data_IF_345025640061
#
_entry.id   IF_345025640061
#
_cell.length_a   1.000
_cell.length_b   1.000
_cell.length_c   1.000
_cell.angle_alpha   90.00
_cell.angle_beta   90.00
_cell.angle_gamma   90.00
#
_symmetry.space_group_name_H-M   'P 1'
#
loop_
_entity.id
_entity.type
_entity.pdbx_description
1 polymer ?
#
# COMPACT_ATOMS: atom_id res chain seq x y z
N UNK A 1 -11.52 -7.91 -60.69
CA UNK A 1 -10.01 -8.82 -60.32
C UNK A 1 -9.34 -8.61 -59.25
N UNK A 2 -8.86 -7.53 -59.47
CA UNK A 2 -7.63 -6.73 -58.50
C UNK A 2 -8.65 -6.31 -56.89
N UNK A 3 -9.48 -5.92 -56.95
CA UNK A 3 -10.31 -5.26 -55.98
C UNK A 3 -10.20 -6.10 -54.61
N UNK A 4 -10.48 -7.81 -55.12
CA UNK A 4 -10.69 -8.57 -53.98
C UNK A 4 -9.37 -8.87 -53.82
N UNK A 5 -8.57 -9.02 -54.23
CA UNK A 5 -7.33 -9.97 -53.95
C UNK A 5 -6.39 -8.58 -52.63
N UNK A 6 -6.85 -7.42 -53.37
CA UNK A 6 -6.71 -6.16 -51.91
C UNK A 6 -7.18 -6.43 -50.60
N UNK A 7 -8.21 -6.75 -50.84
CA UNK A 7 -9.21 -6.87 -49.55
C UNK A 7 -8.74 -8.15 -49.05
N UNK A 8 -8.63 -9.03 -49.36
CA UNK A 8 -7.90 -10.59 -48.78
C UNK A 8 -6.52 -10.16 -47.96
N UNK A 9 -5.40 -9.46 -48.71
CA UNK A 9 -4.54 -9.17 -48.09
C UNK A 9 -4.53 -7.85 -46.88
N UNK A 10 -5.60 -7.14 -46.91
CA UNK A 10 -5.57 -6.40 -45.94
C UNK A 10 -6.60 -7.31 -44.54
N UNK A 11 -7.20 -8.01 -45.02
CA UNK A 11 -7.79 -9.20 -44.26
C UNK A 11 -6.33 -9.73 -43.68
N UNK A 12 -6.09 -10.47 -44.34
CA UNK A 12 -4.98 -11.12 -43.77
C UNK A 12 -3.73 -10.47 -42.74
N UNK A 13 -3.16 -9.28 -43.39
CA UNK A 13 -2.39 -8.77 -42.63
C UNK A 13 -3.26 -8.11 -40.93
N UNK A 14 -4.53 -7.50 -40.78
CA UNK A 14 -5.14 -7.51 -39.50
C UNK A 14 -4.88 -8.80 -39.04
N UNK A 15 -5.43 -9.97 -39.33
CA UNK A 15 -5.43 -11.48 -38.92
C UNK A 15 -4.17 -11.52 -38.02
N UNK A 16 -2.95 -11.05 -38.42
CA UNK A 16 -1.61 -11.63 -38.17
C UNK A 16 -1.03 -10.63 -37.54
N UNK A 17 -1.50 -9.28 -37.30
CA UNK A 17 -1.46 -8.58 -36.33
C UNK A 17 -2.39 -8.70 -35.00
N UNK A 18 -3.40 -9.24 -35.02
CA UNK A 18 -4.13 -9.76 -33.99
C UNK A 18 -3.65 -10.77 -33.52
N UNK A 19 -3.16 -12.05 -34.10
CA UNK A 19 -2.30 -13.01 -33.60
C UNK A 19 -1.24 -12.82 -33.01
N UNK A 20 -0.06 -11.44 -33.34
CA UNK A 20 1.17 -11.06 -32.85
C UNK A 20 0.37 -10.28 -31.22
N UNK A 21 -0.62 -9.61 -31.11
CA UNK A 21 -1.24 -8.84 -30.12
C UNK A 21 -1.75 -10.20 -29.14
N UNK A 22 -2.29 -11.19 -29.75
CA UNK A 22 -2.99 -12.08 -28.63
C UNK A 22 -1.55 -12.99 -28.25
N UNK A 23 -0.54 -13.36 -29.31
CA UNK A 23 0.11 -14.33 -28.37
C UNK A 23 1.45 -13.23 -27.66
N UNK A 24 1.75 -11.87 -27.97
CA UNK A 24 2.14 -10.90 -26.54
C UNK A 24 1.60 -11.05 -25.73
N UNK A 25 -0.22 -10.92 -25.20
CA UNK A 25 -0.89 -11.15 -24.20
C UNK A 25 -0.70 -12.55 -23.30
N UNK A 26 -0.45 -13.35 -24.47
CA UNK A 26 -0.91 -14.86 -23.84
C UNK A 26 0.73 -15.13 -22.96
N UNK A 27 2.05 -14.46 -23.72
CA UNK A 27 3.54 -14.40 -22.94
C UNK A 27 3.74 -13.62 -22.16
N UNK A 28 2.65 -12.33 -21.83
CA UNK A 28 3.19 -11.77 -20.19
C UNK A 28 2.06 -12.55 -19.20
N UNK A 29 0.51 -13.40 -19.56
CA UNK A 29 -0.13 -14.07 -18.50
C UNK A 29 0.58 -15.49 -18.41
N UNK A 30 1.34 -16.02 -19.03
CA UNK A 30 1.95 -17.39 -18.51
C UNK A 30 3.42 -17.29 -18.88
N UNK A 31 4.20 -17.43 -17.44
CA UNK A 31 5.43 -17.25 -17.13
C UNK A 31 5.80 -19.18 -17.87
N UNK A 32 4.88 -19.83 -18.43
CA UNK A 32 5.55 -21.02 -19.09
C UNK A 32 6.22 -20.56 -20.34
N UNK A 33 7.30 -20.78 -20.89
CA UNK A 33 7.76 -20.98 -22.42
C UNK A 33 7.76 -21.57 -22.56
N UNK A 34 6.51 -22.27 -23.45
CA UNK A 34 5.71 -23.10 -24.09
C UNK A 34 6.54 -22.39 -25.56
N UNK A 35 7.38 -22.54 -26.25
CA UNK A 35 7.80 -23.00 -28.19
C UNK A 35 6.44 -23.40 -28.52
N UNK A 36 5.65 -22.40 -28.63
CA UNK A 36 4.69 -22.82 -29.80
C UNK A 36 5.67 -23.05 -31.13
N UNK A 37 5.95 -23.88 -31.61
CA UNK A 37 6.99 -23.78 -32.97
C UNK A 37 5.48 -23.16 -34.06
N UNK A 38 6.33 -21.83 -34.20
CA UNK A 38 5.64 -21.27 -35.54
C UNK A 38 6.09 -21.50 -36.79
N UNK A 39 4.84 -22.79 -36.78
CA UNK A 39 4.65 -23.02 -38.26
C UNK A 39 4.08 -22.22 -39.42
N UNK A 40 5.01 -21.20 -39.64
CA UNK A 40 4.65 -20.21 -40.81
C UNK A 40 4.63 -21.00 -41.98
N UNK A 41 3.57 -21.74 -42.41
CA UNK A 41 3.61 -22.34 -43.70
C UNK A 41 3.41 -21.17 -44.73
N UNK A 42 4.70 -21.09 -45.68
CA UNK A 42 4.93 -20.16 -46.84
C UNK A 42 4.16 -21.38 -47.63
N UNK A 43 2.79 -21.11 -47.89
CA UNK A 43 2.38 -21.59 -49.29
C UNK A 43 1.37 -20.32 -50.34
N UNK A 44 1.60 -20.77 -51.67
CA UNK A 44 1.76 -19.90 -53.12
C UNK A 44 -0.10 -19.20 -52.85
N UNK A 45 -0.16 -18.34 -53.02
CA UNK A 45 -1.30 -17.33 -53.27
C UNK A 45 -2.56 -18.23 -54.01
N UNK A 46 -2.84 -18.97 -54.49
CA UNK A 46 -3.51 -19.76 -55.39
C UNK A 46 -5.25 -20.33 -54.78
N UNK A 47 -5.14 -20.39 -53.55
CA UNK A 47 -6.14 -20.93 -52.70
C UNK A 47 -6.38 -19.61 -51.51
N UNK A 48 -6.55 -18.30 -51.51
CA UNK A 48 -6.66 -16.93 -50.75
C UNK A 48 -7.90 -17.53 -49.32
N UNK A 49 -9.01 -18.30 -49.88
CA UNK A 49 -10.12 -18.16 -49.21
C UNK A 49 -9.52 -19.54 -47.83
N UNK A 50 -8.96 -20.50 -48.54
CA UNK A 50 -8.78 -21.34 -47.55
C UNK A 50 -7.86 -21.10 -46.51
N UNK A 51 -6.92 -20.50 -46.91
CA UNK A 51 -5.69 -19.84 -45.88
C UNK A 51 -6.55 -18.95 -45.23
N UNK A 52 -7.38 -18.04 -45.40
CA UNK A 52 -7.39 -17.27 -44.27
C UNK A 52 -8.69 -17.85 -43.41
N UNK A 53 -9.40 -19.09 -43.66
CA UNK A 53 -9.81 -19.61 -42.37
C UNK A 53 -9.22 -20.49 -41.34
N UNK A 54 -7.99 -20.80 -42.37
CA UNK A 54 -7.12 -21.42 -41.18
C UNK A 54 -6.10 -20.53 -40.23
N UNK A 55 -6.44 -19.30 -40.76
CA UNK A 55 -5.54 -18.37 -40.05
C UNK A 55 -6.49 -18.05 -38.87
N UNK A 56 -7.84 -17.74 -39.83
CA UNK A 56 -8.97 -17.03 -38.46
C UNK A 56 -9.18 -17.90 -37.21
N UNK A 57 -9.04 -19.61 -37.96
CA UNK A 57 -9.32 -20.41 -36.70
C UNK A 57 -8.15 -20.60 -35.69
N UNK A 58 -6.93 -20.15 -36.05
CA UNK A 58 -6.07 -20.18 -35.33
C UNK A 58 -5.77 -19.10 -34.56
N UNK A 59 -6.31 -18.02 -34.87
CA UNK A 59 -6.24 -16.54 -34.07
C UNK A 59 -7.90 -16.97 -33.30
N UNK A 60 -8.68 -17.60 -33.18
CA UNK A 60 -9.60 -17.90 -32.54
C UNK A 60 -9.07 -18.96 -31.57
N UNK A 61 -8.68 -20.10 -31.84
CA UNK A 61 -7.99 -20.69 -30.56
C UNK A 61 -6.99 -19.94 -29.60
N UNK A 62 -6.26 -19.71 -30.09
CA UNK A 62 -5.21 -18.63 -29.71
C UNK A 62 -6.09 -17.43 -28.53
N UNK A 63 -6.64 -17.16 -29.14
CA UNK A 63 -8.04 -16.11 -28.07
C UNK A 63 -8.40 -16.72 -26.93
N UNK A 64 -9.22 -18.05 -27.20
CA UNK A 64 -10.14 -18.78 -26.08
C UNK A 64 -8.71 -19.23 -25.05
N UNK A 65 -7.56 -19.48 -25.65
CA UNK A 65 -6.59 -20.00 -24.61
C UNK A 65 -5.99 -18.37 -23.73
N UNK A 66 -6.13 -17.38 -24.47
CA UNK A 66 -5.49 -15.79 -23.87
C UNK A 66 -6.41 -15.97 -22.82
N UNK A 67 -7.86 -16.40 -23.09
CA UNK A 67 -9.23 -15.98 -22.48
C UNK A 67 -9.26 -17.29 -20.92
N UNK A 68 -9.07 -18.19 -21.04
CA UNK A 68 -8.77 -19.50 -20.30
C UNK A 68 -7.50 -18.70 -19.27
N UNK A 69 -6.46 -18.40 -20.00
CA UNK A 69 -5.51 -18.21 -18.70
C UNK A 69 -5.49 -16.86 -18.59
N UNK A 70 -6.61 -15.59 -19.03
CA UNK A 70 -6.62 -14.38 -18.02
C UNK A 70 -7.24 -14.91 -16.68
N UNK A 71 -8.42 -15.75 -16.80
CA UNK A 71 -9.28 -15.89 -15.99
C UNK A 71 -9.09 -16.67 -15.17
N UNK A 72 -8.06 -17.99 -15.02
CA UNK A 72 -7.37 -18.15 -14.28
C UNK A 72 -6.63 -17.43 -13.48
N UNK A 73 -5.74 -16.46 -13.84
CA UNK A 73 -4.88 -15.63 -13.26
C UNK A 73 -5.35 -14.78 -11.99
N UNK A 74 -6.96 -14.27 -12.91
CA UNK A 74 -7.93 -13.47 -12.06
C UNK A 74 -8.68 -13.66 -10.81
N UNK A 75 -8.28 -15.45 -11.11
CA UNK A 75 -8.69 -16.35 -9.74
C UNK A 75 -7.54 -15.97 -9.07
N UNK A 76 -6.19 -16.36 -8.98
CA UNK A 76 -5.42 -16.65 -8.39
C UNK A 76 -4.97 -14.94 -7.67
N UNK A 77 -5.17 -13.76 -8.95
CA UNK A 77 -5.06 -12.62 -8.09
C UNK A 77 -6.17 -12.69 -7.14
N UNK A 78 -7.38 -12.79 -7.42
CA UNK A 78 -8.65 -12.58 -6.24
C UNK A 78 -8.44 -12.94 -4.89
N UNK A 79 -7.98 -15.12 -4.98
CA UNK A 79 -7.73 -15.60 -3.81
C UNK A 79 -6.96 -14.64 -2.94
N UNK A 80 -5.28 -14.29 -3.56
CA UNK A 80 -4.17 -13.78 -2.84
C UNK A 80 -4.71 -12.47 -1.87
N UNK A 81 -5.49 -11.38 -3.42
CA UNK A 81 -6.13 -10.04 -2.55
C UNK A 81 -7.15 -10.56 -1.28
N UNK A 82 -7.96 -11.43 -1.32
CA UNK A 82 -8.86 -11.81 -0.51
C UNK A 82 -8.12 -12.32 0.93
N UNK A 83 -6.44 -13.61 0.65
CA UNK A 83 -5.89 -13.95 1.57
C UNK A 83 -5.15 -12.85 2.54
N UNK A 84 -5.24 -11.47 1.35
CA UNK A 84 -4.01 -10.21 2.39
C UNK A 84 -5.03 -9.36 3.58
N UNK A 85 -6.80 -9.13 2.52
CA UNK A 85 -7.61 -8.27 2.86
C UNK A 85 -7.70 -9.25 4.33
N UNK A 86 -7.93 -10.72 4.55
CA UNK A 86 -8.11 -11.02 5.66
C UNK A 86 -6.90 -11.13 6.71
N UNK A 87 -5.76 -11.27 6.54
CA UNK A 87 -4.72 -10.90 7.40
C UNK A 87 -4.64 -9.41 8.07
N UNK A 88 -5.22 -8.38 6.73
CA UNK A 88 -4.93 -7.19 7.36
C UNK A 88 -6.00 -6.72 8.03
N UNK A 89 -6.48 -7.35 8.04
CA UNK A 89 -8.30 -7.09 9.08
C UNK A 89 -8.57 -7.96 10.79
N UNK A 90 -7.57 -8.66 10.19
CA UNK A 90 -6.78 -9.65 11.63
C UNK A 90 -5.29 -8.92 12.30
N UNK A 91 -4.95 -8.34 12.07
CA UNK A 91 -3.75 -7.41 12.20
C UNK A 91 -4.53 -5.72 12.85
N UNK A 92 -5.65 -5.43 12.00
CA UNK A 92 -6.64 -4.02 12.97
C UNK A 92 -7.19 -4.67 13.93
N UNK A 93 -7.44 -6.07 14.31
CA UNK A 93 -8.29 -6.19 15.41
C UNK A 93 -7.32 -6.41 16.41
N UNK A 94 -6.22 -6.80 16.05
CA UNK A 94 -4.75 -6.78 16.82
C UNK A 94 -4.32 -5.54 17.53
N UNK A 95 -4.25 -4.66 16.64
CA UNK A 95 -3.84 -3.32 16.93
C UNK A 95 -4.88 -2.79 17.67
N UNK A 96 -6.07 -2.93 17.57
CA UNK A 96 -7.13 -2.36 18.59
C UNK A 96 -7.04 -2.75 19.72
N UNK A 97 -6.74 -4.39 19.55
CA UNK A 97 -7.49 -5.10 21.19
C UNK A 97 -5.65 -4.42 22.13
N UNK A 98 -4.32 -4.07 21.08
CA UNK A 98 -3.41 -3.80 21.93
C UNK A 98 -3.43 -2.43 22.40
N UNK A 99 -4.05 -1.19 21.47
CA UNK A 99 -4.29 0.11 21.63
C UNK A 99 -5.30 -0.03 22.89
N UNK A 100 -6.06 -0.65 23.20
CA UNK A 100 -7.37 -1.00 24.01
C UNK A 100 -6.54 -1.63 25.33
N UNK A 101 -5.30 -2.42 25.40
CA UNK A 101 -4.80 -2.89 26.66
C UNK A 101 -3.80 -1.71 27.33
N UNK A 102 -3.12 -1.10 26.05
CA UNK A 102 -2.30 0.23 27.03
C UNK A 102 -3.01 1.38 26.99
N UNK A 103 -4.13 1.27 26.61
CA UNK A 103 -5.23 2.55 27.38
C UNK A 103 -5.76 1.99 28.77
N UNK A 104 -5.86 0.91 28.94
CA UNK A 104 -5.91 0.18 30.82
C UNK A 104 -4.81 0.36 31.21
N UNK A 105 -3.63 -0.12 30.79
CA UNK A 105 -2.56 0.11 31.56
C UNK A 105 -2.09 1.60 32.00
N UNK A 106 -2.32 2.58 31.17
CA UNK A 106 -1.97 3.62 31.31
C UNK A 106 -2.88 4.10 32.23
N UNK A 107 -3.82 4.32 32.33
CA UNK A 107 -5.28 4.36 33.53
C UNK A 107 -5.06 3.83 34.88
N UNK A 108 -4.18 2.45 34.82
CA UNK A 108 -4.35 2.25 36.40
C UNK A 108 -2.96 2.35 36.60
N UNK A 109 -1.75 2.54 35.61
CA UNK A 109 -0.63 3.79 36.23
C UNK A 109 -0.91 4.82 36.45
N UNK A 110 -2.08 5.18 36.25
CA UNK A 110 -1.92 6.88 36.80
C UNK A 110 -2.83 6.75 38.09
N UNK A 111 -3.81 5.30 38.24
CA UNK A 111 -4.23 4.73 39.57
C UNK A 111 -3.52 4.91 40.79
N UNK A 112 -2.26 3.61 40.25
CA UNK A 112 -1.47 3.42 40.93
C UNK A 112 -0.28 4.39 41.70
N UNK A 113 -0.17 5.34 40.73
CA UNK A 113 0.76 6.45 41.18
C UNK A 113 -0.25 7.38 41.89
N UNK A 114 -1.22 7.79 41.92
CA UNK A 114 -2.26 7.79 43.05
C UNK A 114 -2.64 7.69 44.14
N UNK A 115 -2.46 6.24 43.95
CA UNK A 115 -2.50 5.47 45.76
C UNK A 115 -1.15 5.77 46.25
N UNK A 116 -0.07 5.43 45.28
CA UNK A 116 1.19 5.18 45.72
C UNK A 116 1.63 6.89 46.53
N UNK A 117 0.95 7.84 45.88
CA UNK A 117 1.30 9.71 46.55
C UNK A 117 0.48 9.33 47.82
N UNK A 118 -0.30 8.89 48.57
CA UNK A 118 -1.10 8.60 49.50
C UNK A 118 0.04 7.84 50.48
N UNK A 119 0.48 6.38 50.08
CA UNK A 119 1.54 5.80 50.84
C UNK A 119 2.29 5.34 51.15
N UNK A 120 3.18 6.96 50.71
CA UNK A 120 4.50 7.62 50.54
C UNK A 120 4.42 7.91 52.23
N UNK A 121 3.60 8.29 53.37
CA UNK A 121 4.48 8.54 55.03
C UNK A 121 4.33 7.42 55.41
N UNK A 122 4.54 5.87 55.18
CA UNK A 122 3.82 5.04 56.19
C UNK A 122 5.57 3.67 55.69
N UNK A 123 6.37 3.46 56.45
CA UNK A 123 7.66 3.05 55.51
C UNK A 123 7.40 1.52 55.72
N UNK A 124 6.28 0.73 56.73
CA UNK A 124 6.82 -0.57 56.58
C UNK A 124 5.11 -1.36 55.89
N UNK A 125 4.16 -0.71 56.50
CA UNK A 125 2.59 -1.26 56.06
C UNK A 125 2.42 -0.75 54.76
N UNK A 126 3.53 0.07 53.91
CA UNK A 126 3.58 0.46 52.39
C UNK A 126 4.70 -0.72 51.64
N UNK A 127 5.01 -1.46 52.05
CA UNK A 127 5.79 -2.01 51.07
C UNK A 127 4.65 -3.79 50.37
N UNK A 128 3.77 -3.96 51.38
CA UNK A 128 2.79 -5.17 51.73
C UNK A 128 1.43 -4.44 50.52
N UNK A 129 1.26 -3.15 50.92
CA UNK A 129 0.29 -2.34 49.98
C UNK A 129 0.73 -2.08 48.52
N UNK A 130 2.10 -1.56 48.43
CA UNK A 130 2.53 -1.56 46.73
C UNK A 130 2.49 -3.03 46.11
N UNK A 131 3.05 -3.85 46.65
CA UNK A 131 2.71 -5.18 46.20
C UNK A 131 1.33 -5.93 45.83
N UNK A 132 0.49 -5.47 46.94
CA UNK A 132 -1.04 -5.63 46.40
C UNK A 132 -1.52 -4.77 45.22
N UNK A 133 -1.10 -3.95 44.97
CA UNK A 133 -1.17 -2.56 44.18
C UNK A 133 -0.65 -3.29 42.57
N UNK A 134 0.55 -3.63 42.94
CA UNK A 134 0.62 -4.02 41.32
C UNK A 134 0.97 -5.38 40.79
N UNK A 135 0.17 -6.08 41.53
CA UNK A 135 -0.64 -7.88 41.55
C UNK A 135 -1.91 -7.23 40.68
N UNK A 136 -2.66 -6.20 41.79
CA UNK A 136 -4.44 -5.82 40.52
C UNK A 136 -3.52 -5.14 39.60
N UNK A 137 -2.19 -4.13 39.79
CA UNK A 137 -2.60 -3.13 38.07
C UNK A 137 -2.41 -4.81 37.17
N UNK A 138 -1.55 -5.23 37.24
CA UNK A 138 -0.85 -6.88 36.22
C UNK A 138 -2.43 -7.46 36.01
N UNK A 139 -2.94 -7.68 36.67
CA UNK A 139 -4.38 -8.48 36.40
C UNK A 139 -5.15 -7.90 35.57
N UNK A 140 -5.34 -6.43 35.88
CA UNK A 140 -6.63 -5.39 34.83
C UNK A 140 -5.82 -5.42 33.57
N UNK A 141 -4.58 -5.64 33.90
CA UNK A 141 -3.89 -5.57 31.75
C UNK A 141 -3.61 -6.96 31.21
N UNK A 142 -4.84 -7.86 31.98
CA UNK A 142 -4.34 -8.58 30.85
C UNK A 142 -3.25 -9.79 31.19
N UNK A 143 -2.18 -10.03 32.52
CA UNK A 143 -1.66 -10.37 32.97
C UNK A 143 -1.69 -11.30 34.44
N UNK A 144 -2.62 -12.00 34.45
CA UNK A 144 -2.89 -12.48 35.67
C UNK A 144 -1.81 -13.59 35.46
N UNK A 145 -0.83 -14.02 36.37
CA UNK A 145 -0.58 -14.85 37.00
C UNK A 145 -1.52 -15.93 37.15
N UNK A 146 -1.35 -17.15 36.45
CA UNK A 146 -2.21 -18.58 37.22
C UNK A 146 -1.12 -19.22 37.97
N UNK A 147 -1.28 -18.27 39.36
CA UNK A 147 -0.92 -19.44 40.08
C UNK A 147 -2.19 -20.52 40.55
N UNK A 148 -2.27 -21.63 40.09
CA UNK A 148 -2.83 -22.69 39.87
C UNK A 148 -2.36 -23.60 41.64
N UNK A 149 -3.44 -23.23 42.46
CA UNK A 149 -3.14 -23.79 44.14
C UNK A 149 -3.12 -24.72 44.23
N UNK A 150 -2.11 -25.22 44.91
CA UNK A 150 -1.32 -26.38 45.73
C UNK A 150 -1.78 -26.06 47.01
N UNK A 151 -2.91 -26.49 46.67
CA UNK A 151 -3.89 -27.02 48.19
C UNK A 151 -3.17 -28.29 48.71
N UNK A 152 -2.37 -28.14 50.02
CA UNK A 152 -2.07 -29.41 50.55
C UNK A 152 -1.52 -28.95 51.54
N UNK A 153 -2.57 -29.18 52.69
CA UNK A 153 -2.72 -29.63 53.76
C UNK A 153 -2.24 -29.20 54.73
N UNK A 154 -1.91 -28.94 55.53
CA UNK A 154 -1.67 -29.06 57.44
C UNK A 154 -1.23 -30.06 57.72
N UNK A 155 -0.24 -29.75 58.35
CA UNK A 155 0.47 -30.08 59.94
C UNK A 155 1.35 -29.28 60.76
N UNK A 156 0.67 -28.67 61.40
CA UNK A 156 1.71 -27.82 62.68
C UNK A 156 1.73 -29.58 63.69
N UNK A 157 3.03 -29.67 64.11
CA UNK A 157 3.41 -30.43 65.33
C UNK A 157 4.32 -29.75 66.00
N UNK A 158 4.56 -29.08 67.25
CA UNK A 158 5.22 -28.97 67.95
C UNK A 158 5.21 -30.05 68.78
N UNK A 159 6.34 -30.61 69.08
CA UNK A 159 6.75 -31.55 70.55
C UNK A 159 7.52 -31.46 71.05
N UNK A 160 7.58 -30.26 72.43
CA UNK A 160 8.57 -30.70 73.67
C UNK A 160 7.92 -31.71 74.51
N UNK A 161 8.82 -32.17 74.51
CA UNK A 161 8.27 -33.24 75.91
C UNK A 161 9.45 -33.99 76.25
N UNK A 162 10.09 -33.76 77.04
CA UNK A 162 10.71 -34.53 78.61
C UNK A 162 11.04 -35.94 78.98
N UNK A 163 11.86 -36.17 79.06
CA UNK A 163 12.70 -36.22 80.42
C UNK A 163 11.24 -37.79 81.23
N UNK A 164 12.69 -38.87 81.72
CA UNK A 164 12.26 -39.33 82.58
C UNK A 164 13.64 -40.51 82.60
N UNK A 165 14.56 -40.43 83.95
CA UNK A 165 14.41 -40.09 85.33
C UNK A 165 13.44 -41.83 85.45
N UNK A 166 14.65 -42.66 85.93
CA UNK A 166 14.16 -43.63 87.25
C UNK A 166 16.16 -44.17 87.57
N UNK A 167 16.53 -43.89 88.66
CA UNK A 167 16.25 -43.89 90.00
C UNK A 167 16.25 -46.06 90.34
N UNK A 168 17.30 -46.02 91.41
CA UNK A 168 17.18 -46.66 92.69
C UNK A 168 18.01 -48.47 92.28
N UNK A 169 18.76 -48.95 92.60
CA UNK A 169 18.90 -49.25 94.35
C UNK A 169 20.27 -50.37 94.90
N UNK A 170 20.36 -49.91 95.58
CA UNK A 170 20.13 -50.57 97.41
C UNK A 170 20.87 -51.96 97.17
N UNK A 171 21.67 -52.94 97.84
CA UNK A 171 21.53 -52.71 99.28
C UNK A 171 22.22 -53.92 99.86
N UNK A 172 23.42 -53.37 100.80
CA UNK A 172 23.69 -54.04 102.08
C UNK A 172 23.87 -55.85 101.92
N UNK A 173 24.75 -56.57 102.73
CA UNK A 173 24.77 -57.88 103.17
C UNK A 173 25.91 -57.81 104.37
N UNK A 174 26.18 -57.75 105.73
CA UNK A 174 26.51 -58.17 106.81
C UNK A 174 25.83 -59.37 106.84
N UNK A 175 26.53 -60.32 107.13
CA UNK A 175 26.68 -61.92 108.04
C UNK A 175 27.52 -62.31 108.51
N UNK A 176 28.05 -62.01 109.70
CA UNK A 176 28.18 -62.83 111.05
C UNK A 176 28.95 -64.16 111.40
N UNK A 177 29.83 -63.50 112.24
CA UNK A 177 30.60 -64.22 113.48
C UNK A 177 30.93 -65.72 113.04
N UNK A 178 32.13 -65.76 113.12
CA UNK A 178 32.64 -66.87 114.60
C UNK A 178 33.95 -66.90 115.01
N UNK A 179 33.72 -67.00 116.87
CA UNK A 179 35.10 -66.96 117.74
C UNK A 179 35.16 -68.34 117.42
N UNK A 180 36.82 -68.22 117.68
CA UNK A 180 37.35 -69.67 118.84
C UNK A 180 38.13 -69.18 119.18
N UNK A 181 38.69 -68.97 119.90
CA UNK A 181 39.54 -68.70 121.00
C UNK A 181 40.36 -70.10 121.04
N UNK A 182 41.47 -70.59 120.93
CA UNK A 182 42.62 -71.84 121.58
C UNK A 182 43.72 -71.38 121.23
N UNK A 183 44.47 -70.97 122.50
CA UNK A 183 45.75 -71.42 123.06
C UNK A 183 47.04 -71.90 121.76
N UNK A 184 48.02 -71.23 121.99
CA UNK A 184 49.54 -72.26 122.34
C UNK A 184 50.25 -71.18 121.41
N UNK A 185 51.46 -70.78 121.53
CA UNK A 185 52.94 -70.42 121.31
C UNK A 185 53.11 -69.49 120.44
N UNK A 186 53.89 -68.55 120.87
CA UNK A 186 54.21 -67.09 120.31
C UNK A 186 55.80 -67.31 119.50
N UNK A 187 55.23 -67.91 118.28
CA UNK A 187 56.86 -68.24 117.46
C UNK A 187 56.02 -68.19 116.02
N UNK A 188 54.97 -69.11 115.85
CA UNK A 188 54.09 -69.25 114.53
C UNK A 188 53.39 -68.16 114.10
N UNK A 189 52.69 -67.08 115.16
CA UNK A 189 52.00 -66.14 114.96
C UNK A 189 52.43 -65.07 113.71
N UNK A 190 53.51 -64.89 113.94
CA UNK A 190 53.98 -63.75 113.54
C UNK A 190 54.20 -63.84 111.63
N UNK A 191 54.40 -65.03 111.62
CA UNK A 191 54.42 -65.72 109.84
C UNK A 191 53.14 -65.81 109.16
N UNK A 192 51.97 -66.26 110.35
CA UNK A 192 50.26 -65.90 109.58
C UNK A 192 50.17 -64.35 109.92
N UNK A 193 50.54 -63.72 110.61
CA UNK A 193 50.06 -62.30 110.43
C UNK A 193 50.38 -61.64 109.45
N UNK A 194 52.05 -62.04 109.36
CA UNK A 194 52.76 -61.60 108.02
C UNK A 194 52.13 -62.17 106.57
N UNK A 195 51.63 -63.26 106.84
CA UNK A 195 51.07 -64.18 105.23
C UNK A 195 49.65 -63.62 105.33
N UNK A 196 48.92 -63.20 105.95
CA UNK A 196 47.31 -62.89 106.09
C UNK A 196 47.30 -60.79 105.57
N UNK A 197 48.90 -60.41 106.07
CA UNK A 197 49.07 -59.34 105.70
C UNK A 197 49.15 -59.12 103.88
N UNK A 198 50.04 -59.89 103.42
CA UNK A 198 50.41 -60.02 102.21
C UNK A 198 49.08 -60.74 101.38
N UNK A 199 48.32 -61.25 102.03
CA UNK A 199 47.38 -62.20 100.83
C UNK A 199 46.36 -61.34 100.58
N UNK A 200 45.93 -60.22 101.96
CA UNK A 200 44.81 -59.04 101.98
C UNK A 200 45.53 -57.94 101.11
N UNK A 201 46.89 -57.69 100.94
CA UNK A 201 47.82 -56.96 99.98
C UNK A 201 47.66 -57.02 98.52
N UNK A 202 48.01 -58.77 98.44
CA UNK A 202 47.64 -59.16 97.21
C UNK A 202 46.69 -59.15 96.79
N UNK A 203 45.11 -59.21 97.22
CA UNK A 203 43.81 -59.44 97.02
C UNK A 203 43.84 -57.58 96.04
N UNK A 204 44.32 -56.79 97.66
CA UNK A 204 43.65 -55.64 96.96
C UNK A 204 44.43 -55.15 95.47
N UNK A 205 45.60 -55.39 95.54
CA UNK A 205 46.44 -55.02 94.42
C UNK A 205 45.88 -55.76 92.55
N UNK A 206 45.09 -56.92 93.07
CA UNK A 206 45.00 -57.54 92.43
C UNK A 206 42.88 -57.07 91.63
N UNK A 207 42.60 -56.73 92.90
CA UNK A 207 41.35 -55.78 92.56
C UNK A 207 41.52 -54.34 92.03
N UNK A 208 42.47 -53.66 92.55
CA UNK A 208 42.88 -52.88 91.47
C UNK A 208 43.14 -52.36 89.98
N UNK A 209 44.09 -53.76 90.14
CA UNK A 209 44.32 -54.07 88.59
C UNK A 209 42.86 -54.76 87.70
N UNK A 210 42.17 -55.50 88.16
CA UNK A 210 40.95 -55.91 87.72
C UNK A 210 40.07 -55.13 87.44
N UNK A 211 40.17 -53.77 88.40
CA UNK A 211 38.84 -52.46 87.78
C UNK A 211 39.73 -51.59 86.89
N UNK A 212 40.86 -51.74 86.87
CA UNK A 212 41.63 -51.00 86.03
C UNK A 212 41.65 -51.09 84.65
N UNK A 213 41.61 -52.10 84.29
CA UNK A 213 41.60 -53.46 83.08
C UNK A 213 39.88 -53.21 82.72
N UNK A 214 39.28 -53.46 83.30
CA UNK A 214 38.14 -53.69 82.96
C UNK A 214 37.72 -51.59 82.37
N UNK A 215 38.05 -50.68 83.01
CA UNK A 215 38.06 -49.48 82.51
C UNK A 215 38.87 -49.68 81.44
N UNK A 216 40.06 -49.91 81.38
CA UNK A 216 40.93 -50.22 80.26
C UNK A 216 40.20 -50.76 79.01
N UNK A 217 39.30 -51.51 78.94
CA UNK A 217 38.25 -52.52 78.24
C UNK A 217 37.15 -52.08 77.49
N UNK A 218 36.87 -51.12 78.12
CA UNK A 218 35.56 -50.10 78.61
C UNK A 218 36.12 -49.14 77.29
N UNK A 219 36.97 -48.37 77.54
CA UNK A 219 37.79 -47.29 76.92
C UNK A 219 37.91 -47.74 75.66
N UNK A 220 38.59 -48.80 75.31
CA UNK A 220 38.99 -49.72 73.97
C UNK A 220 37.66 -49.86 73.62
N UNK A 221 36.80 -50.72 73.59
CA UNK A 221 35.45 -50.38 73.39
C UNK A 221 34.85 -49.06 72.80
N UNK A 222 34.72 -48.12 73.45
CA UNK A 222 33.95 -47.17 73.37
C UNK A 222 34.79 -46.20 72.02
N UNK A 223 36.11 -46.51 72.15
CA UNK A 223 37.36 -45.56 71.27
C UNK A 223 37.13 -46.60 69.89
N UNK A 224 36.63 -47.88 69.59
CA UNK A 224 36.38 -48.81 68.59
C UNK A 224 35.07 -48.22 67.94
N UNK A 225 34.01 -48.21 68.90
CA UNK A 225 32.98 -48.02 68.31
C UNK A 225 32.87 -46.56 67.66
N UNK A 226 33.25 -45.37 68.77
CA UNK A 226 33.42 -44.24 67.97
C UNK A 226 34.45 -44.04 66.63
N UNK A 227 35.45 -44.87 66.67
CA UNK A 227 36.00 -45.19 65.30
C UNK A 227 35.25 -45.42 64.28
N UNK A 228 34.48 -46.24 64.22
CA UNK A 228 33.24 -46.91 63.48
C UNK A 228 32.65 -45.97 63.10
N UNK A 229 32.06 -45.20 63.59
CA UNK A 229 30.81 -44.32 63.54
C UNK A 229 31.54 -43.39 62.85
N UNK A 230 32.53 -42.65 63.01
CA UNK A 230 33.60 -41.71 62.43
C UNK A 230 33.53 -42.59 61.01
N UNK A 231 34.23 -43.49 60.97
CA UNK A 231 34.41 -44.48 59.45
C UNK A 231 33.03 -43.99 58.56
N UNK A 232 32.24 -44.49 58.60
CA UNK A 232 30.90 -44.80 58.33
C UNK A 232 30.34 -43.24 58.21
N UNK A 233 30.70 -42.16 58.86
CA UNK A 233 30.28 -40.50 58.86
C UNK A 233 31.28 -40.44 57.11
N UNK A 234 32.58 -40.50 57.16
CA UNK A 234 33.54 -40.88 56.29
C UNK A 234 33.16 -40.97 54.78
N UNK A 235 32.82 -42.18 55.00
CA UNK A 235 31.97 -43.07 54.14
C UNK A 235 30.77 -42.01 53.38
N UNK A 236 30.03 -41.97 54.46
CA UNK A 236 28.82 -41.63 53.75
C UNK A 236 28.88 -39.41 52.80
N UNK A 237 29.80 -38.86 53.58
CA UNK A 237 30.47 -38.07 53.44
C UNK A 237 30.87 -37.71 51.67
N UNK A 238 31.72 -38.76 51.40
CA UNK A 238 32.37 -39.32 50.21
C UNK A 238 31.61 -39.68 49.18
N UNK A 239 30.25 -40.41 49.37
CA UNK A 239 29.19 -40.88 48.88
C UNK A 239 28.50 -39.37 48.13
N UNK A 240 27.98 -38.41 48.84
CA UNK A 240 27.74 -36.90 48.97
C UNK A 240 28.47 -36.07 48.23
N UNK A 241 29.48 -36.08 48.75
CA UNK A 241 30.77 -35.14 47.68
C UNK A 241 30.84 -36.70 46.05
N UNK A 242 30.47 -37.47 45.62
CA UNK A 242 29.94 -38.14 44.90
C UNK A 242 28.97 -37.61 43.97
N UNK A 243 27.94 -37.81 44.61
CA UNK A 243 26.62 -37.40 44.37
C UNK A 243 26.56 -35.70 43.62
N UNK A 244 27.43 -34.99 44.56
CA UNK A 244 27.44 -33.44 44.21
C UNK A 244 28.41 -33.31 42.80
N UNK A 245 29.85 -34.06 42.91
CA UNK A 245 30.22 -34.59 41.35
C UNK A 245 29.47 -34.81 40.37
N UNK A 246 28.95 -35.52 40.38
CA UNK A 246 27.95 -35.99 39.18
C UNK A 246 27.15 -34.76 39.05
N UNK A 247 26.19 -34.39 39.47
CA UNK A 247 25.54 -32.93 39.31
C UNK A 247 26.08 -31.88 38.65
N UNK A 248 27.42 -31.63 39.29
CA UNK A 248 28.52 -30.54 38.69
C UNK A 248 28.20 -30.80 37.30
N UNK A 249 29.09 -31.94 37.16
CA UNK A 249 29.48 -32.56 35.45
C UNK A 249 28.41 -32.53 34.84
N UNK A 250 26.86 -32.99 35.09
CA UNK A 250 25.64 -33.21 34.08
C UNK A 250 25.22 -31.49 34.16
N UNK A 251 25.32 -30.48 34.92
CA UNK A 251 24.83 -28.87 34.95
C UNK A 251 26.07 -28.01 33.88
N UNK A 252 27.53 -29.11 34.34
CA UNK A 252 28.58 -28.56 33.26
C UNK A 252 28.44 -28.73 31.84
N UNK A 253 28.09 -30.29 30.98
CA UNK A 253 27.89 -30.14 29.90
C UNK A 253 26.35 -29.96 29.45
N UNK A 254 25.35 -29.49 30.50
CA UNK A 254 24.49 -28.64 29.82
C UNK A 254 24.85 -27.53 29.72
N UNK A 255 25.86 -26.47 30.07
CA UNK A 255 26.10 -25.40 30.01
C UNK A 255 27.14 -25.31 29.00
N UNK A 256 27.57 -25.94 28.48
CA UNK A 256 28.67 -26.02 27.24
C UNK A 256 27.76 -26.26 26.37
N UNK A 257 26.63 -27.04 26.17
CA UNK A 257 25.40 -27.15 25.48
C UNK A 257 24.49 -25.42 24.91
N UNK A 258 24.24 -25.16 25.96
CA UNK A 258 23.80 -23.89 26.15
C UNK A 258 24.09 -23.14 25.14
N UNK A 259 25.92 -22.83 25.69
CA UNK A 259 27.20 -22.04 24.77
C UNK A 259 27.10 -22.24 23.87
N UNK A 260 27.17 -23.25 23.02
CA UNK A 260 26.81 -23.42 21.74
C UNK A 260 25.79 -23.29 21.05
N UNK A 261 24.85 -23.20 21.35
CA UNK A 261 23.48 -23.04 20.63
C UNK A 261 23.63 -21.48 20.82
N UNK A 262 23.72 -20.52 21.88
CA UNK A 262 23.86 -18.95 21.70
C UNK A 262 24.87 -18.61 20.44
N UNK A 263 25.98 -19.55 20.77
CA UNK A 263 27.10 -18.92 19.62
C UNK A 263 26.49 -18.63 18.17
N UNK A 264 25.66 -20.19 18.01
CA UNK A 264 24.98 -20.27 16.64
C UNK A 264 24.18 -19.47 16.32
N UNK A 265 23.07 -19.45 17.27
CA UNK A 265 22.23 -18.48 17.03
C UNK A 265 22.98 -16.46 17.07
N UNK A 266 23.77 -16.43 17.44
CA UNK A 266 24.73 -15.28 17.67
C UNK A 266 25.22 -14.90 16.15
N UNK A 267 25.71 -16.36 15.57
CA UNK A 267 26.35 -16.06 14.01
C UNK A 267 25.03 -15.73 13.05
N UNK A 268 24.10 -16.50 13.30
CA UNK A 268 22.74 -16.47 12.35
C UNK A 268 22.19 -15.37 12.30
N UNK A 269 22.22 -14.57 13.49
CA UNK A 269 21.31 -13.26 13.85
C UNK A 269 22.32 -12.18 13.26
N UNK A 270 23.98 -12.51 12.77
CA UNK A 270 25.11 -11.78 12.48
C UNK A 270 24.51 -11.67 10.90
N UNK A 271 24.65 -13.06 10.53
CA UNK A 271 24.14 -13.03 8.95
C UNK A 271 22.94 -12.52 8.33
N UNK A 272 21.33 -12.55 9.50
CA UNK A 272 20.79 -11.96 8.79
C UNK A 272 20.83 -10.43 8.78
N UNK A 273 21.36 -9.94 10.07
CA UNK A 273 21.70 -8.18 9.63
C UNK A 273 22.35 -8.09 8.66
N UNK A 274 23.40 -8.88 8.13
CA UNK A 274 24.10 -8.57 6.91
C UNK A 274 23.19 -8.51 5.49
N UNK A 275 22.60 -9.48 5.56
CA UNK A 275 21.45 -9.86 4.41
C UNK A 275 20.71 -8.44 4.69
N UNK A 276 19.73 -8.22 5.61
CA UNK A 276 19.07 -7.21 5.79
C UNK A 276 19.52 -5.90 5.56
N UNK A 277 20.80 -5.53 5.81
CA UNK A 277 21.64 -4.17 5.06
C UNK A 277 21.67 -4.03 3.81
N UNK A 278 21.92 -5.41 2.73
CA UNK A 278 22.09 -5.67 1.22
C UNK A 278 20.43 -5.12 0.89
N UNK A 279 19.79 -5.99 1.25
CA UNK A 279 18.31 -5.58 1.03
C UNK A 279 17.76 -4.09 1.05
N UNK A 280 18.31 -3.71 2.47
CA UNK A 280 18.03 -1.88 2.49
C UNK A 280 18.56 -1.26 2.13
N UNK A 281 19.69 -1.38 1.55
CA UNK A 281 20.64 -0.33 0.24
C UNK A 281 20.03 -0.85 -1.31
N UNK A 282 19.77 -2.06 -1.39
CA UNK A 282 18.84 -2.41 -2.71
C UNK A 282 17.49 -1.76 -2.85
N UNK A 283 16.76 -1.45 -1.64
CA UNK A 283 15.37 -1.09 -1.50
C UNK A 283 16.16 0.93 -1.09
N UNK A 284 17.13 1.61 -1.16
CA UNK A 284 17.40 2.64 -1.21
C UNK A 284 17.24 3.03 -2.62
N UNK A 285 18.19 2.10 -3.17
CA UNK A 285 19.03 2.11 -5.04
C UNK A 285 17.08 2.05 -5.30
N UNK A 286 16.29 1.42 -5.70
CA UNK A 286 14.78 1.32 -6.01
C UNK A 286 14.08 2.77 -6.05
N UNK A 287 14.14 2.57 -4.85
CA UNK A 287 13.84 4.33 -3.94
C UNK A 287 14.21 5.03 -4.91
N UNK A 288 15.54 5.47 -5.37
CA UNK A 288 16.20 6.46 -5.95
C UNK A 288 15.64 6.58 -7.50
N UNK A 289 15.85 5.30 -7.84
CA UNK A 289 15.70 5.40 -9.27
C UNK A 289 13.78 5.09 -9.47
N UNK A 290 12.85 5.02 -8.85
CA UNK A 290 11.43 5.29 -8.73
C UNK A 290 11.18 7.29 -8.39
N UNK A 291 11.96 7.94 -7.47
CA UNK A 291 12.25 9.19 -7.73
C UNK A 291 12.65 10.10 -8.97
N UNK A 292 13.21 9.65 -9.55
CA UNK A 292 14.12 9.81 -10.99
C UNK A 292 13.07 9.72 -11.86
N UNK A 293 12.67 8.53 -12.06
CA UNK A 293 11.07 8.49 -12.77
C UNK A 293 9.92 9.27 -12.43
N UNK A 294 9.73 9.67 -11.74
CA UNK A 294 8.63 10.45 -10.78
C UNK A 294 8.94 12.12 -11.52
N UNK A 295 10.34 12.41 -10.92
CA UNK A 295 10.63 13.56 -11.77
C UNK A 295 10.46 13.60 -13.25
N UNK A 296 10.93 12.76 -14.14
CA UNK A 296 11.31 12.68 -15.69
C UNK A 296 9.46 13.04 -16.38
N UNK A 297 8.70 11.92 -15.24
CA UNK A 297 7.12 12.08 -15.52
C UNK A 297 7.07 13.75 -15.27
N UNK A 298 7.27 13.86 -14.46
CA UNK A 298 6.45 15.73 -13.79
C UNK A 298 7.10 16.34 -15.10
N UNK A 299 8.14 16.48 -15.78
CA UNK A 299 8.70 17.29 -16.21
C UNK A 299 8.23 16.79 -17.82
N UNK A 300 7.88 15.65 -18.25
CA UNK A 300 7.23 15.49 -19.17
C UNK A 300 5.73 16.15 -19.54
N UNK A 301 5.13 15.86 -18.31
CA UNK A 301 4.21 16.55 -18.14
C UNK A 301 3.65 18.26 -17.94
N UNK A 302 4.74 18.65 -17.55
CA UNK A 302 5.03 20.40 -17.71
C UNK A 302 5.47 20.72 -19.68
N UNK A 303 5.89 20.12 -20.48
CA UNK A 303 5.69 20.42 -21.55
C UNK A 303 4.47 19.79 -22.40
N UNK A 304 4.11 18.79 -21.89
CA UNK A 304 2.68 18.50 -22.44
C UNK A 304 1.70 19.30 -22.45
N UNK A 305 1.76 20.13 -20.56
CA UNK A 305 0.80 21.17 -20.36
C UNK A 305 1.04 22.67 -21.43
N UNK A 306 2.34 23.02 -21.74
CA UNK A 306 2.94 24.08 -22.13
C UNK A 306 2.27 23.90 -24.34
N UNK A 307 2.28 22.64 -24.55
CA UNK A 307 1.96 22.24 -25.78
C UNK A 307 0.40 22.47 -25.89
N UNK A 308 -0.55 22.04 -25.00
CA UNK A 308 -2.03 22.24 -24.72
C UNK A 308 -2.55 23.24 -24.65
N UNK A 309 -1.30 24.27 -23.82
CA UNK A 309 -1.78 25.98 -23.61
C UNK A 309 -1.52 26.59 -25.52
N UNK A 310 -0.33 26.03 -25.97
CA UNK A 310 0.27 26.88 -27.32
C UNK A 310 -1.46 26.36 -28.16
N UNK A 311 -1.44 25.07 -28.59
CA UNK A 311 -2.71 24.40 -29.05
C UNK A 311 -4.18 24.99 -28.92
N UNK A 312 -4.30 25.62 -27.49
CA UNK A 312 -5.61 26.10 -27.08
C UNK A 312 -5.37 27.48 -27.55
N UNK A 313 -4.68 28.19 -27.55
CA UNK A 313 -4.46 29.74 -28.22
C UNK A 313 -4.89 29.96 -29.90
N UNK A 314 -4.05 28.89 -30.48
CA UNK A 314 -3.79 28.38 -32.33
C UNK A 314 -5.33 28.30 -32.31
N UNK A 315 -6.24 27.41 -31.30
CA UNK A 315 -7.88 26.65 -31.48
C UNK A 315 -8.36 28.31 -31.18
N UNK A 316 -7.96 29.24 -30.34
CA UNK A 316 -8.67 30.07 -30.33
C UNK A 316 -8.90 31.32 -31.18
N UNK A 317 -7.52 31.19 -32.11
CA UNK A 317 -7.37 32.11 -33.37
C UNK A 317 -8.17 32.04 -34.57
N UNK A 318 -7.68 30.70 -34.83
CA UNK A 318 -8.84 29.87 -35.73
C UNK A 318 -10.03 30.14 -35.83
N UNK A 319 -10.66 30.11 -34.65
CA UNK A 319 -12.22 30.17 -34.05
C UNK A 319 -12.64 31.67 -34.60
N UNK A 320 -11.76 32.75 -34.01
CA UNK A 320 -11.51 34.11 -34.15
C UNK A 320 -11.68 34.57 -35.85
N UNK A 321 -10.48 34.11 -36.50
CA UNK A 321 -10.94 33.68 -37.82
C UNK A 321 -12.20 33.33 -38.84
N UNK A 322 -12.14 32.15 -38.16
CA UNK A 322 -13.63 31.65 -39.09
C UNK A 322 -14.79 32.41 -38.36
N UNK A 323 -15.26 33.01 -36.86
CA UNK A 323 -15.96 33.89 -36.92
C UNK A 323 -15.71 35.16 -37.53
N UNK A 324 -14.63 35.56 -37.84
CA UNK A 324 -14.85 36.83 -39.03
C UNK A 324 -15.23 36.55 -40.74
N UNK A 325 -14.22 35.26 -41.25
CA UNK A 325 -14.98 34.44 -42.11
C UNK A 325 -16.66 35.22 -42.35
N UNK A 326 -17.36 34.14 -41.27
CA UNK A 326 -18.41 34.01 -41.60
C UNK A 326 -19.68 35.15 -41.09
N UNK A 327 -18.83 36.28 -40.31
CA UNK A 327 -19.70 37.63 -40.83
C UNK A 327 -19.51 38.12 -42.06
N UNK A 328 -18.23 38.25 -42.91
CA UNK A 328 -18.12 38.58 -44.04
C UNK A 328 -19.10 37.61 -45.27
N UNK A 329 -19.14 36.73 -45.06
CA UNK A 329 -20.14 35.99 -45.41
C UNK A 329 -21.59 36.14 -45.27
N UNK A 330 -22.13 36.14 -44.36
CA UNK A 330 -23.27 37.09 -43.85
C UNK A 330 -23.69 38.49 -44.78
N UNK A 331 -22.33 38.93 -44.97
CA UNK A 331 -22.30 40.74 -45.64
C UNK A 331 -22.56 40.38 -46.83
N UNK A 332 -22.07 39.17 -47.69
CA UNK A 332 -21.86 39.12 -48.72
C UNK A 332 -23.36 38.73 -49.59
N UNK A 333 -23.92 38.00 -48.35
CA UNK A 333 -25.38 37.28 -48.60
C UNK A 333 -26.32 38.24 -48.91
N UNK A 334 -26.26 38.87 -47.36
CA UNK A 334 -27.11 40.61 -47.77
C UNK A 334 -26.92 41.46 -48.89
N UNK A 335 -25.79 41.66 -49.53
CA UNK A 335 -25.53 42.23 -50.53
C UNK A 335 -26.07 41.86 -52.10
N UNK A 336 -25.53 40.01 -51.80
CA UNK A 336 -26.14 39.38 -53.47
C UNK A 336 -27.70 39.78 -53.42
N UNK A 337 -28.26 39.19 -52.04
CA UNK A 337 -29.86 39.39 -52.08
C UNK A 337 -30.37 40.95 -52.43
N UNK A 338 -29.60 42.19 -51.84
CA UNK A 338 -30.07 43.52 -52.50
C UNK A 338 -29.71 43.66 -54.19
N UNK A 339 -28.98 43.27 -54.20
CA UNK A 339 -28.56 43.38 -55.71
C UNK A 339 -29.57 42.78 -56.32
N UNK A 340 -29.91 41.26 -56.00
CA UNK A 340 -30.69 40.48 -57.06
C UNK A 340 -32.06 41.33 -57.15
N UNK A 341 -32.88 41.62 -55.86
CA UNK A 341 -33.89 43.06 -55.64
C UNK A 341 -33.73 44.06 -56.32
N UNK A 342 -32.85 44.50 -56.65
CA UNK A 342 -32.36 45.94 -57.18
C UNK A 342 -32.48 45.15 -59.44
N UNK A 343 -31.48 44.43 -59.52
CA UNK A 343 -31.93 43.98 -60.79
C UNK A 343 -33.07 43.28 -61.26
N UNK A 344 -34.15 42.75 -60.08
CA UNK A 344 -35.24 42.46 -60.20
C UNK A 344 -36.18 43.97 -60.63
N UNK A 345 -36.28 44.74 -60.01
CA UNK A 345 -36.51 46.09 -60.03
C UNK A 345 -36.24 46.60 -61.23
N UNK A 346 -35.06 46.49 -61.59
CA UNK A 346 -34.77 47.56 -63.43
C UNK A 346 -35.69 46.64 -64.24
N UNK A 347 -35.19 45.22 -64.07
CA UNK A 347 -36.09 44.26 -65.22
C UNK A 347 -37.64 45.05 -65.76
N UNK A 348 -38.27 44.98 -64.11
CA UNK A 348 -39.70 45.55 -64.25
C UNK A 348 -39.95 46.56 -64.94
N UNK A 349 -39.13 47.97 -64.49
CA UNK A 349 -38.90 48.95 -64.72
C UNK A 349 -38.61 48.87 -66.84
N UNK A 350 -37.57 48.51 -66.96
CA UNK A 350 -37.49 47.52 -68.37
C UNK A 350 -38.76 47.32 -69.35
N UNK A 351 -39.62 46.41 -68.37
CA UNK A 351 -41.01 45.57 -69.25
C UNK A 351 -41.83 46.84 -69.08
N UNK A 352 -42.04 47.53 -67.85
CA UNK A 352 -42.67 48.71 -68.06
C UNK A 352 -42.30 49.85 -69.29
N UNK A 353 -41.14 49.72 -69.71
CA UNK A 353 -40.92 51.08 -70.89
C UNK A 353 -41.65 50.17 -72.02
N UNK A 354 -41.26 49.01 -72.51
CA UNK A 354 -40.87 48.17 -73.44
C UNK A 354 -42.36 48.48 -73.70
N UNK A 355 -43.80 48.32 -72.73
CA UNK A 355 -44.99 47.89 -72.95
C UNK A 355 -45.57 49.20 -73.12
N UNK A 356 -44.80 50.54 -73.01
CA UNK A 356 -45.45 51.78 -72.84
C UNK A 356 -44.65 52.40 -74.62
N UNK A 357 -43.70 52.14 -74.64
CA UNK A 357 -43.36 52.02 -75.90
C UNK A 357 -44.07 51.40 -77.29
N UNK A 358 -44.66 49.99 -76.80
CA UNK A 358 -45.09 49.22 -78.07
C UNK A 358 -46.95 50.52 -78.16
N UNK A 359 -46.85 50.53 -76.88
CA UNK A 359 -48.76 51.42 -77.33
C UNK A 359 -48.18 52.47 -77.94
N UNK A 360 -47.16 53.00 -77.45
CA UNK A 360 -46.87 54.72 -78.56
C UNK A 360 -46.94 54.23 -79.96
N UNK A 361 -46.37 53.04 -79.96
CA UNK A 361 -46.00 52.55 -81.40
C UNK A 361 -47.13 52.27 -82.23
N UNK A 362 -48.28 51.62 -81.48
CA UNK A 362 -49.13 51.30 -81.64
C UNK A 362 -50.23 52.49 -81.85
N UNK A 363 -50.43 53.49 -81.20
CA UNK A 363 -50.95 54.86 -81.56
C UNK A 363 -50.22 55.63 -82.90
N UNK A 364 -49.34 55.72 -83.11
CA UNK A 364 -48.72 56.37 -83.84
C UNK A 364 -49.08 55.56 -85.36
N UNK A 365 -48.90 54.59 -85.24
CA UNK A 365 -49.40 53.75 -86.58
C UNK A 365 -50.74 53.43 -86.95
N UNK A 366 -51.58 53.89 -85.44
CA UNK A 366 -52.67 54.58 -85.66
C UNK A 366 -53.15 55.58 -86.64
N UNK A 367 -52.21 56.79 -85.92
CA UNK A 367 -52.30 57.97 -86.68
C UNK A 367 -51.45 58.31 -87.76
N UNK A 368 -50.59 57.24 -88.74
CA UNK A 368 -50.45 57.27 -90.01
C UNK A 368 -51.54 57.04 -90.18
N UNK A 369 -52.02 55.32 -90.37
CA UNK A 369 -52.96 54.86 -90.88
C UNK A 369 -53.87 55.92 -91.32
N UNK A 370 -54.63 57.04 -90.17
CA UNK A 370 -55.30 58.13 -90.13
C UNK A 370 -55.08 58.36 -91.35
N UNK A 371 -53.80 59.24 -91.37
CA UNK A 371 -53.24 60.14 -92.49
C UNK A 371 -53.33 59.33 -93.82
N UNK A 372 -52.76 58.34 -93.84
CA UNK A 372 -52.89 57.43 -95.39
C UNK A 372 -54.64 57.23 -95.58
N UNK A 373 -55.42 57.08 -94.64
CA UNK A 373 -56.74 57.11 -95.11
C UNK A 373 -57.44 58.41 -95.17
N UNK A 374 -57.08 59.31 -94.89
CA UNK A 374 -57.21 61.27 -95.26
C UNK A 374 -56.73 61.34 -96.54
N UNK A 375 -56.36 60.52 -96.96
CA UNK A 375 -55.38 60.48 -98.64
C UNK A 375 -55.92 59.67 -100.24
N UNK A 376 -57.31 60.35 -99.96
CA UNK A 376 -58.17 59.52 -101.27
C UNK A 376 -59.30 60.92 -101.33
N UNK A 377 -59.35 61.84 -100.68
CA UNK A 377 -60.14 63.04 -101.12
C UNK A 377 -60.09 64.22 -101.31
N UNK A 378 -58.37 64.49 -100.89
CA UNK A 378 -57.79 65.63 -100.85
C UNK A 378 -56.94 66.13 -101.98
N UNK A 379 -56.95 65.66 -103.25
CA UNK A 379 -56.03 65.98 -104.44
C UNK A 379 -57.17 66.49 -105.79
N UNK A 380 -58.17 67.97 -105.47
CA UNK A 380 -58.66 68.63 -106.38
C UNK A 380 -59.26 69.66 -105.23
N UNK A 381 -58.61 70.98 -105.62
CA UNK A 381 -59.40 72.48 -105.09
C UNK A 381 -59.34 72.88 -103.79
N UNK A 382 -58.54 73.19 -103.40
CA UNK A 382 -58.64 74.93 -102.29
C UNK A 382 -57.43 75.33 -102.30
N UNK A 383 -57.32 76.24 -103.20
CA UNK A 383 -56.58 77.34 -102.61
C UNK A 383 -57.66 78.39 -101.85
N UNK A 384 -57.13 78.57 -100.76
CA UNK A 384 -57.14 79.91 -99.59
C UNK A 384 -56.62 79.06 -98.32
N UNK A 385 -55.55 80.08 -97.95
CA UNK A 385 -55.47 80.58 -96.90
C UNK A 385 -55.05 79.26 -95.78
N UNK A 386 -53.51 79.04 -95.73
CA UNK A 386 -53.08 78.59 -94.45
C UNK A 386 -51.56 79.03 -94.33
N UNK A 387 -51.28 79.49 -93.32
CA UNK A 387 -50.14 80.34 -92.52
C UNK A 387 -49.10 78.67 -93.08
N UNK A 388 -47.72 79.93 -93.36
CA UNK A 388 -46.46 78.81 -93.57
C UNK A 388 -45.90 78.52 -92.09
N UNK A 389 -46.42 77.09 -91.47
CA UNK A 389 -45.51 77.07 -90.44
C UNK A 389 -43.90 77.09 -90.27
N UNK A 390 -43.82 77.52 -88.94
CA UNK A 390 -41.82 77.62 -88.86
C UNK A 390 -41.67 76.03 -88.76
N UNK A 391 -40.86 75.57 -89.28
CA UNK A 391 -40.44 74.82 -89.24
C UNK A 391 -39.21 75.02 -88.00
N UNK A 392 -39.77 74.70 -86.53
CA UNK A 392 -39.00 74.55 -84.89
C UNK A 392 -38.61 73.55 -85.94
N UNK A 393 -37.22 73.29 -86.17
CA UNK A 393 -36.28 72.45 -85.74
C UNK A 393 -36.07 72.04 -84.34
N UNK A 394 -35.99 70.85 -84.27
CA UNK A 394 -36.52 70.25 -82.81
C UNK A 394 -34.86 69.87 -82.57
N UNK A 395 -34.47 70.60 -81.74
CA UNK A 395 -33.05 70.86 -81.07
C UNK A 395 -32.72 69.48 -80.71
N UNK A 396 -32.17 68.40 -81.84
CA UNK A 396 -30.56 67.74 -81.76
C UNK A 396 -29.59 68.33 -81.16
N UNK A 397 -29.25 68.99 -80.36
CA UNK A 397 -28.30 69.48 -79.41
C UNK A 397 -28.19 68.81 -77.95
N UNK A 398 -26.87 67.78 -78.23
CA UNK A 398 -26.23 67.61 -76.38
C UNK A 398 -27.42 66.44 -76.01
N UNK A 399 -28.31 65.16 -76.02
CA UNK A 399 -27.67 64.19 -75.32
C UNK A 399 -26.55 63.32 -75.85
N UNK A 400 -25.46 64.25 -75.09
CA UNK A 400 -23.96 63.09 -74.98
C UNK A 400 -24.42 61.88 -74.28
N UNK A 401 -24.80 61.11 -75.31
CA UNK A 401 -24.31 59.40 -74.45
C UNK A 401 -23.21 59.81 -73.67
N UNK A 402 -23.29 59.24 -72.11
CA UNK A 402 -22.30 59.24 -71.58
C UNK A 402 -22.02 57.72 -71.77
N UNK A 403 -21.25 57.69 -72.76
CA UNK A 403 -19.99 56.17 -72.95
C UNK A 403 -19.87 56.14 -71.61
N UNK A 404 -19.94 54.36 -71.15
CA UNK A 404 -19.13 53.90 -70.21
C UNK A 404 -17.91 53.61 -70.79
N UNK A 405 -17.47 55.16 -70.34
CA UNK A 405 -15.75 54.84 -69.96
C UNK A 405 -15.10 56.26 -69.88
N UNK A 406 -14.97 56.28 -68.28
CA UNK A 406 -13.66 56.86 -67.62
C UNK A 406 -13.92 58.63 -67.51
N UNK A 407 -15.00 58.69 -66.75
CA UNK A 407 -14.72 59.83 -65.68
C UNK A 407 -15.96 60.42 -64.90
N UNK A 408 -16.50 59.27 -63.91
CA UNK A 408 -17.39 60.10 -62.94
C UNK A 408 -16.39 60.83 -61.53
N UNK A 409 -15.97 61.52 -61.51
CA UNK A 409 -15.08 62.33 -60.28
C UNK A 409 -15.64 63.66 -59.59
N UNK A 410 -16.62 64.02 -60.79
CA UNK A 410 -16.95 65.05 -60.23
C UNK A 410 -18.53 66.33 -60.04
N UNK A 411 -18.77 64.98 -59.23
CA UNK A 411 -20.70 64.90 -58.67
C UNK A 411 -20.47 64.96 -57.48
N UNK A 412 -19.48 65.08 -56.46
CA UNK A 412 -19.63 65.40 -55.11
C UNK A 412 -18.70 66.60 -54.81
N UNK A 413 -18.02 67.50 -55.84
CA UNK A 413 -17.15 68.31 -55.08
C UNK A 413 -17.73 70.02 -55.61
N UNK A 414 -17.80 70.69 -54.88
CA UNK A 414 -18.43 72.39 -55.42
C UNK A 414 -17.31 72.86 -56.65
N UNK A 415 -17.49 74.01 -56.56
CA UNK A 415 -16.16 74.85 -57.83
C UNK A 415 -15.22 75.02 -57.41
N UNK A 416 -15.35 75.00 -56.00
CA UNK A 416 -13.82 75.05 -55.34
C UNK A 416 -12.72 73.96 -54.79
N UNK A 417 -13.47 73.16 -55.42
CA UNK A 417 -12.67 71.29 -54.91
C UNK A 417 -12.73 70.81 -53.36
N UNK A 418 -13.79 71.32 -52.93
CA UNK A 418 -14.58 70.64 -51.42
C UNK A 418 -15.55 69.89 -51.88
N UNK A 419 -15.22 68.22 -50.80
CA UNK A 419 -16.44 67.46 -50.86
C UNK A 419 -17.51 67.87 -49.96
N UNK A 420 -18.71 67.48 -50.12
CA UNK A 420 -19.73 67.80 -49.46
C UNK A 420 -19.61 66.85 -47.69
N UNK A 421 -19.88 67.88 -46.88
CA UNK A 421 -20.18 67.33 -45.20
C UNK A 421 -20.57 65.93 -45.10
N UNK A 422 -21.41 65.37 -46.00
CA UNK A 422 -22.15 64.03 -45.74
C UNK A 422 -21.15 62.55 -46.67
N UNK A 423 -20.40 63.25 -47.29
CA UNK A 423 -19.53 62.69 -48.26
C UNK A 423 -17.91 62.27 -47.54
N UNK A 424 -17.55 63.19 -46.36
CA UNK A 424 -16.69 63.19 -45.64
C UNK A 424 -16.41 61.94 -44.71
N UNK A 425 -17.61 61.57 -44.58
CA UNK A 425 -18.04 60.64 -42.93
C UNK A 425 -17.91 59.58 -43.48
N UNK A 426 -18.03 59.04 -44.83
CA UNK A 426 -17.74 57.44 -45.20
C UNK A 426 -16.50 57.43 -45.45
N UNK A 427 -15.80 58.27 -45.87
CA UNK A 427 -14.14 58.12 -46.34
C UNK A 427 -13.16 57.60 -44.34
N UNK A 428 -13.23 58.40 -43.86
CA UNK A 428 -12.71 57.89 -42.53
C UNK A 428 -13.24 56.77 -42.01
N UNK A 429 -14.38 55.80 -42.55
CA UNK A 429 -14.60 54.35 -42.14
C UNK A 429 -13.77 53.39 -42.78
N UNK A 430 -12.57 53.55 -43.29
CA UNK A 430 -11.79 52.38 -44.25
C UNK A 430 -10.38 52.75 -44.00
N UNK A 431 -9.80 52.29 -42.52
CA UNK A 431 -8.90 52.16 -41.93
C UNK A 431 -9.02 50.81 -41.76
#
# INVERSE_FOLDING_TARGET
MDQTKVALQQITGSLHAVHGILEDILRRISDDRAVRIDQRYSIDTTEGLEFLAVEAHNVHELAKEVESKLSECMEIQRKEKNRVESRISSLEKENQDIHTMLKIAITEKEAVESSLRVLKDDSEQGRSAILQLAEKGLQKVGFGFIMEVISGEQETDGMSTSSATATTSGSDQEVVSLVNTSYITHSSLANTLSAKHLTQTIHFQASIVENTMKTLHQEISDLRQTLDESRSDSDHFQLLATERHQKIMKYESYIKDLETRESLLVNSVEEHILTMKAVQQEAARWRKACELEVEAGKSAIKELNQEITLLREELGRAKADLEAANSKLMLKEKLAASAMAAQAAADACLKLADSRSAGLQQRIEELTRQIEGEDPNGRKEKEISRRKIRYVCWPWQQLRVISASSRARTWFVDQNGRLLPRAEALLQARI
#
